data_IF_002257151700
#
_entry.id   IF_002257151700
#
_cell.length_a   1.000
_cell.length_b   1.000
_cell.length_c   1.000
_cell.angle_alpha   90.00
_cell.angle_beta   90.00
_cell.angle_gamma   90.00
#
_symmetry.space_group_name_H-M   'P 1'
#
loop_
_entity.id
_entity.type
_entity.pdbx_description
1 polymer ?
#
# COMPACT_ATOMS: atom_id res chain seq x y z
N UNK A 1 -1.60 14.25 13.58
CA UNK A 1 -2.07 13.46 12.68
C UNK A 1 -3.15 12.51 13.90
N UNK A 2 -4.50 12.02 13.00
CA UNK A 2 -5.46 10.97 13.73
C UNK A 2 -5.09 9.91 14.08
N UNK A 3 -4.52 9.64 15.29
CA UNK A 3 -4.37 7.99 15.47
C UNK A 3 -5.62 6.86 15.31
N UNK A 4 -5.47 6.41 14.51
CA UNK A 4 -6.86 5.31 14.28
C UNK A 4 -6.33 3.66 15.15
N UNK A 5 -7.66 3.44 15.54
CA UNK A 5 -7.27 2.28 16.63
C UNK A 5 -6.73 1.00 15.99
N UNK A 6 -6.78 1.15 14.27
CA UNK A 6 -6.28 0.00 13.62
C UNK A 6 -4.36 -0.08 13.95
N UNK A 7 -4.39 1.00 14.03
CA UNK A 7 -2.47 1.07 13.69
C UNK A 7 -1.99 -0.09 14.07
N UNK A 8 -2.54 -0.51 15.99
CA UNK A 8 -0.98 -1.42 16.27
C UNK A 8 -1.42 -2.91 15.54
N UNK A 9 -2.75 -3.19 15.07
CA UNK A 9 -2.79 -4.27 14.39
C UNK A 9 -2.30 -4.49 12.98
N UNK A 10 -2.43 -3.26 12.19
CA UNK A 10 -1.84 -3.08 10.80
C UNK A 10 -0.52 -3.03 10.52
N UNK A 11 0.65 -2.48 11.74
CA UNK A 11 2.01 -2.51 11.98
C UNK A 11 2.51 -3.98 12.60
N UNK A 12 1.40 -5.13 13.42
CA UNK A 12 1.82 -6.47 13.99
C UNK A 12 1.51 -7.23 12.22
N UNK A 13 0.44 -7.19 12.00
CA UNK A 13 0.55 -7.65 10.24
C UNK A 13 1.23 -7.94 9.31
N UNK A 14 1.76 -6.28 9.50
CA UNK A 14 2.69 -6.46 8.49
C UNK A 14 4.17 -6.91 8.71
N UNK A 15 4.59 -7.20 10.17
CA UNK A 15 5.77 -7.76 10.67
C UNK A 15 5.04 -9.72 10.13
N UNK A 16 4.00 -9.92 9.91
CA UNK A 16 3.75 -11.54 9.78
C UNK A 16 3.33 -11.97 8.13
N UNK A 17 3.11 -10.91 7.62
CA UNK A 17 2.47 -11.15 6.35
C UNK A 17 3.42 -10.70 5.29
N UNK A 18 3.69 -11.28 4.35
CA UNK A 18 4.10 -10.22 3.13
C UNK A 18 3.49 -9.04 2.83
N UNK A 19 1.83 -9.73 2.53
CA UNK A 19 1.50 -8.66 2.08
C UNK A 19 -0.25 -8.36 2.81
N UNK A 20 -0.31 -6.88 2.92
CA UNK A 20 -1.41 -6.47 4.08
C UNK A 20 -2.25 -5.89 3.46
N UNK A 21 -3.55 -5.79 3.05
CA UNK A 21 -4.89 -5.28 2.79
C UNK A 21 -5.57 -4.32 3.61
N UNK A 22 -5.47 -3.35 3.30
CA UNK A 22 -6.55 -2.68 4.36
C UNK A 22 -7.85 -2.32 3.51
N UNK A 23 -9.31 -2.61 3.73
CA UNK A 23 -10.66 -2.93 3.12
C UNK A 23 -11.13 -1.67 3.83
N UNK A 24 -12.14 -1.18 3.47
CA UNK A 24 -12.72 -0.42 3.98
C UNK A 24 -13.85 0.92 3.02
N UNK A 25 -15.07 1.27 3.16
CA UNK A 25 -15.73 2.14 2.63
C UNK A 25 -14.48 3.47 1.32
N UNK A 26 -15.21 3.63 0.38
CA UNK A 26 -14.51 5.05 -0.20
C UNK A 26 -14.52 6.03 1.12
N UNK A 27 -13.33 6.85 0.57
CA UNK A 27 -13.27 8.26 1.45
C UNK A 27 -12.76 7.93 3.28
N UNK A 28 -12.96 6.43 3.26
CA UNK A 28 -12.95 5.97 4.73
C UNK A 28 -10.82 6.61 5.46
N UNK A 29 -10.27 7.34 4.16
CA UNK A 29 -9.07 7.47 4.78
C UNK A 29 -7.62 6.66 4.46
N UNK A 30 -8.31 5.42 4.14
CA UNK A 30 -7.23 4.41 4.17
C UNK A 30 -6.03 4.67 3.68
N UNK A 31 -5.74 5.17 2.70
CA UNK A 31 -4.67 5.43 1.99
C UNK A 31 -4.03 6.47 3.49
N UNK A 32 -4.43 7.65 3.54
CA UNK A 32 -3.56 8.63 4.65
C UNK A 32 -3.07 7.51 5.56
N UNK A 33 -3.89 6.62 5.88
CA UNK A 33 -3.29 5.34 7.92
C UNK A 33 -2.14 4.85 6.92
N UNK A 34 -2.51 4.30 6.07
CA UNK A 34 -0.95 3.75 5.39
C UNK A 34 -0.13 4.31 5.61
N UNK A 35 -0.31 5.25 4.33
CA UNK A 35 1.03 6.36 4.47
C UNK A 35 1.30 7.18 6.07
N UNK A 36 0.56 7.49 6.77
CA UNK A 36 1.29 7.59 8.33
C UNK A 36 1.84 6.75 8.92
N UNK A 37 1.09 5.54 9.01
CA UNK A 37 2.45 4.37 9.57
C UNK A 37 3.25 3.49 9.05
N UNK A 38 3.76 3.98 7.56
CA UNK A 38 4.48 3.66 7.20
C UNK A 38 5.38 4.52 6.04
N UNK A 39 5.54 6.28 6.92
CA UNK A 39 5.78 6.45 5.61
C UNK A 39 7.44 6.77 4.88
N UNK A 40 8.11 5.76 5.12
CA UNK A 40 9.21 5.36 4.27
C UNK A 40 9.37 4.49 3.08
N UNK A 41 7.55 4.19 3.41
CA UNK A 41 7.51 2.97 1.98
C UNK A 41 7.21 3.93 1.08
N UNK A 42 7.72 3.57 -0.19
CA UNK A 42 7.23 3.96 -1.48
C UNK A 42 5.53 4.26 -1.61
N UNK A 43 5.08 5.09 -2.35
CA UNK A 43 3.33 5.31 -2.39
C UNK A 43 3.21 4.65 -4.44
N UNK A 44 2.52 4.06 -4.56
CA UNK A 44 2.46 3.59 -6.21
C UNK A 44 0.77 3.69 -6.26
N UNK A 45 0.79 4.42 -7.07
CA UNK A 45 -0.59 4.35 -7.47
C UNK A 45 -0.95 3.43 -8.80
N UNK A 46 -1.55 2.33 -8.66
CA UNK A 46 -2.04 1.58 -9.24
C UNK A 46 -2.95 1.93 -10.68
N UNK A 47 -3.15 2.87 -10.50
CA UNK A 47 -4.04 3.98 -11.74
C UNK A 47 -3.37 4.47 -12.57
N UNK A 48 -2.06 5.00 -12.19
CA UNK A 48 -1.45 5.54 -13.47
C UNK A 48 -1.50 4.69 -14.77
N UNK A 49 -1.39 5.25 -15.69
CA UNK A 49 -1.04 4.80 -17.14
C UNK A 49 0.16 4.04 -16.82
N UNK A 50 1.25 4.33 -16.54
CA UNK A 50 2.42 3.62 -16.70
C UNK A 50 2.49 2.07 -15.78
N UNK A 51 2.05 2.51 -14.96
CA UNK A 51 1.74 1.77 -13.31
C UNK A 51 1.09 0.60 -13.99
N UNK A 52 -0.28 1.06 -14.67
CA UNK A 52 -1.11 0.25 -14.68
C UNK A 52 -1.05 -0.76 -15.91
N UNK A 53 -0.11 -0.08 -17.11
CA UNK A 53 0.36 -1.30 -18.14
C UNK A 53 1.37 -1.76 -17.48
N UNK A 54 2.40 -1.61 -16.64
CA UNK A 54 3.45 -2.38 -16.23
C UNK A 54 2.73 -3.41 -15.38
N UNK A 55 1.89 -3.51 -14.71
CA UNK A 55 1.13 -4.14 -13.86
C UNK A 55 0.77 -5.00 -14.22
N UNK A 56 -0.21 -4.99 -15.90
CA UNK A 56 -0.35 -6.09 -16.34
C UNK A 56 0.11 -6.51 -17.64
N UNK A 57 1.62 -6.01 -18.29
CA UNK A 57 2.28 -6.60 -18.50
C UNK A 57 3.69 -6.94 -18.31
N UNK A 58 4.06 -6.75 -16.94
CA UNK A 58 5.27 -7.49 -16.06
C UNK A 58 4.90 -7.31 -14.51
N UNK A 59 3.85 -7.66 -13.75
CA UNK A 59 3.85 -7.67 -12.58
C UNK A 59 5.14 -8.29 -11.77
N UNK A 60 5.81 -9.15 -11.81
CA UNK A 60 7.10 -9.62 -11.27
C UNK A 60 8.17 -8.69 -11.47
N UNK A 61 8.28 -7.45 -12.71
CA UNK A 61 9.13 -6.70 -13.18
C UNK A 61 8.46 -5.56 -12.04
N UNK A 62 7.53 -5.35 -12.29
CA UNK A 62 6.78 -3.97 -11.25
C UNK A 62 7.08 -4.26 -9.39
N UNK A 63 6.98 -5.44 -9.21
CA UNK A 63 7.16 -5.89 -7.68
C UNK A 63 8.85 -6.13 -7.72
N UNK A 64 9.41 -6.06 -8.30
CA UNK A 64 11.13 -6.22 -8.39
C UNK A 64 11.46 -4.38 -8.03
N UNK A 65 10.85 -3.60 -8.59
CA UNK A 65 11.21 -2.65 -8.00
C UNK A 65 11.49 -1.67 -6.62
N UNK A 66 10.32 -2.62 -6.07
CA UNK A 66 10.34 -2.70 -4.59
C UNK A 66 10.82 -4.04 -3.94
N UNK A 67 12.37 -3.70 -3.68
CA UNK A 67 12.49 -5.31 -2.69
C UNK A 67 12.14 -5.29 -1.24
N UNK A 68 11.90 -3.79 -0.78
CA UNK A 68 11.43 -4.00 0.42
C UNK A 68 10.18 -3.08 0.44
N UNK A 69 9.04 -3.76 0.12
CA UNK A 69 7.87 -3.66 -0.41
C UNK A 69 7.76 -2.23 -0.63
N UNK A 70 6.10 -1.94 -1.17
CA UNK A 70 5.66 -0.49 -1.14
C UNK A 70 4.08 -0.82 -0.74
N UNK A 71 3.57 0.94 -1.06
CA UNK A 71 2.12 1.07 -0.56
C UNK A 71 1.89 0.81 -1.90
N UNK A 72 0.69 0.07 -2.29
CA UNK A 72 -0.16 0.28 -3.34
C UNK A 72 -1.48 0.31 -3.53
N UNK A 73 -1.66 1.76 -4.28
CA UNK A 73 -3.09 1.85 -3.64
C UNK A 73 -4.13 2.07 -4.95
N UNK A 74 -4.96 1.73 -5.00
CA UNK A 74 -6.28 2.01 -6.09
C UNK A 74 -7.36 3.36 -5.57
N UNK A 75 -6.75 3.87 -6.26
CA UNK A 75 -7.72 5.69 -5.96
C UNK A 75 -8.58 5.87 -6.58
#
# INVERSE_FOLDING_TARGET
MLNRAITPELIQMSKEYPVVTILGPRQAGKTTLVQATFPKKPYVNLESPEVRALAETDPHGLLSRYPNGAILDEV
#
